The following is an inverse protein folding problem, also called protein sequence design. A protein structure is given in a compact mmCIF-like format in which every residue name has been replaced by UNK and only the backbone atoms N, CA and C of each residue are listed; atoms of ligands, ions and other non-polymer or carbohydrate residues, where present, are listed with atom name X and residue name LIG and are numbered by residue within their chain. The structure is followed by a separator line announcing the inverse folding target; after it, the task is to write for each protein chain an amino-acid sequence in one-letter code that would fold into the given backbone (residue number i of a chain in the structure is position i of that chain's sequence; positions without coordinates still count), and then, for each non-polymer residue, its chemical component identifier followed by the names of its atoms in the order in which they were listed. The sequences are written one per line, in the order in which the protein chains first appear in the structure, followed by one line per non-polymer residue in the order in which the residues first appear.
data_IF_845743372954
#
_entry.id   IF_845743372954
#
_cell.length_a   1.000
_cell.length_b   1.000
_cell.length_c   1.000
_cell.angle_alpha   90.00
_cell.angle_beta   90.00
_cell.angle_gamma   90.00
#
_symmetry.space_group_name_H-M   'P 1'
#
loop_
_entity.id
_entity.type
_entity.pdbx_description
1 polymer ?
#
# COMPACT_ATOMS: atom_id res chain seq x y z
N UNK A 1 4.16 -13.47 -11.28
CA UNK A 1 4.77 -12.40 -11.15
C UNK A 1 6.08 -12.29 -10.80
N UNK A 2 6.50 -11.64 -11.04
CA UNK A 2 8.17 -11.17 -10.02
C UNK A 2 7.83 -10.74 -8.85
N UNK A 3 8.59 -10.48 -7.56
CA UNK A 3 8.22 -10.19 -6.58
C UNK A 3 8.91 -8.39 -6.60
N UNK A 4 8.09 -7.64 -6.16
CA UNK A 4 7.71 -6.41 -6.92
C UNK A 4 10.05 -5.43 -6.04
N UNK A 5 10.27 -4.96 -6.48
CA UNK A 5 11.20 -3.67 -6.12
C UNK A 5 11.01 -3.03 -4.47
N UNK A 6 11.34 -3.58 -3.23
CA UNK A 6 11.03 -2.96 -2.15
C UNK A 6 11.64 -1.71 -1.42
N UNK A 7 11.32 -0.71 -0.86
CA UNK A 7 11.88 0.19 -0.67
C UNK A 7 11.88 0.68 1.09
N UNK A 8 12.87 0.47 2.32
CA UNK A 8 12.87 0.70 3.43
C UNK A 8 12.30 1.96 4.22
N UNK A 9 11.17 2.72 4.54
CA UNK A 9 10.71 3.95 4.89
C UNK A 9 10.99 3.66 6.45
N UNK A 10 11.87 5.00 6.87
CA UNK A 10 12.14 4.85 8.63
C UNK A 10 10.78 4.94 8.98
N UNK A 11 10.63 5.37 10.61
CA UNK A 11 9.40 5.42 11.11
C UNK A 11 9.24 7.14 11.02
N UNK A 12 7.94 7.66 11.04
CA UNK A 12 7.69 9.04 10.87
C UNK A 12 6.79 9.27 11.79
N UNK A 13 5.75 10.58 11.21
CA UNK A 13 4.90 11.21 11.34
C UNK A 13 4.31 12.16 10.26
N UNK A 14 3.26 11.97 10.26
CA UNK A 14 2.73 12.69 9.03
C UNK A 14 1.17 13.41 9.33
N UNK A 15 0.91 14.81 8.66
CA UNK A 15 -0.21 14.99 8.61
C UNK A 15 -1.12 15.04 7.87
N UNK A 16 -2.07 14.43 7.89
CA UNK A 16 -3.23 14.18 6.57
C UNK A 16 -3.89 15.32 6.88
N UNK A 17 -4.34 16.21 5.88
CA UNK A 17 -5.83 16.90 5.74
C UNK A 17 -6.43 16.18 5.53
N UNK A 18 -7.94 15.92 5.44
CA UNK A 18 -9.48 15.91 4.98
C UNK A 18 -9.81 17.66 4.66
N UNK A 19 -9.68 17.65 2.95
CA UNK A 19 -10.17 19.14 2.71
C UNK A 19 -11.65 18.80 2.17
N UNK A 20 -12.35 17.50 2.83
CA UNK A 20 -13.97 17.81 2.69
C UNK A 20 -14.09 18.14 4.06
N UNK A 21 -14.07 17.71 4.72
CA UNK A 21 -14.32 18.04 6.36
C UNK A 21 -13.63 19.33 6.46
N UNK A 22 -12.52 19.88 6.03
CA UNK A 22 -11.26 20.61 6.88
C UNK A 22 -10.72 20.63 7.73
N UNK A 23 -10.75 19.37 8.24
CA UNK A 23 -10.00 18.55 9.03
C UNK A 23 -9.10 18.52 8.90
N UNK A 24 -7.80 18.12 10.14
CA UNK A 24 -6.16 17.85 10.14
C UNK A 24 -6.39 16.46 10.36
N UNK A 25 -5.36 15.37 10.67
CA UNK A 25 -4.89 14.46 11.45
C UNK A 25 -3.58 14.08 11.70
N UNK A 26 -2.75 14.06 12.52
CA UNK A 26 -1.23 13.36 12.66
C UNK A 26 -1.07 12.05 12.75
N UNK A 27 -0.70 11.36 12.08
CA UNK A 27 -0.22 10.02 12.08
C UNK A 27 1.21 9.71 12.44
N UNK A 28 1.57 8.62 13.23
CA UNK A 28 2.62 8.30 13.38
C UNK A 28 2.82 6.84 12.82
N UNK A 29 3.61 6.75 12.31
CA UNK A 29 4.20 5.48 11.40
C UNK A 29 5.38 4.90 11.81
N UNK A 30 4.72 3.32 11.94
CA UNK A 30 6.08 2.50 12.37
C UNK A 30 6.66 2.42 10.95
N UNK A 31 8.04 1.43 11.13
CA UNK A 31 9.07 1.86 10.11
C UNK A 31 7.92 0.28 9.47
N UNK A 32 8.39 0.74 7.68
CA UNK A 32 7.58 -0.43 6.67
C UNK A 32 8.39 -0.28 5.24
N UNK A 33 8.00 -1.18 4.52
CA UNK A 33 8.67 -0.82 3.14
C UNK A 33 7.28 -0.77 2.31
N UNK A 34 7.72 -0.23 1.27
CA UNK A 34 6.50 0.07 0.13
C UNK A 34 7.51 -0.10 -1.50
N UNK A 35 6.81 -0.48 -2.50
CA UNK A 35 7.20 -0.56 -3.90
C UNK A 35 7.51 0.19 -4.62
N UNK A 36 8.24 0.72 -4.85
CA UNK A 36 8.83 2.03 -5.85
C UNK A 36 8.59 2.22 -6.91
N UNK A 37 7.82 1.60 -7.54
CA UNK A 37 6.93 0.92 -8.38
C UNK A 37 5.52 0.73 -8.74
N UNK A 38 4.70 1.29 -9.36
CA UNK A 38 3.10 -0.06 -9.25
C UNK A 38 3.58 -0.88 -9.85
N UNK A 39 3.01 -2.17 -9.28
CA UNK A 39 3.23 -3.57 -10.24
C UNK A 39 2.31 -3.45 -11.52
N UNK A 40 3.54 -4.01 -12.57
CA UNK A 40 3.27 -3.90 -13.45
C UNK A 40 3.09 -5.67 -14.07
N UNK A 41 1.89 -5.67 -15.15
CA UNK A 41 1.80 -6.90 -15.86
C UNK A 41 2.87 -7.26 -16.66
N UNK A 42 3.67 -8.49 -16.41
CA UNK A 42 4.89 -8.95 -17.08
C UNK A 42 4.94 -9.12 -18.81
N UNK A 43 3.70 -9.28 -19.19
CA UNK A 43 3.69 -9.46 -20.60
C UNK A 43 3.66 -8.25 -21.51
N UNK A 44 2.91 -6.78 -20.75
CA UNK A 44 2.60 -5.64 -21.37
C UNK A 44 3.74 -4.80 -21.07
N UNK A 45 4.28 -4.89 -19.73
CA UNK A 45 5.21 -4.17 -18.64
C UNK A 45 4.25 -2.63 -18.80
N UNK A 46 3.21 -2.69 -18.60
CA UNK A 46 2.04 -1.89 -18.40
C UNK A 46 1.70 -1.74 -16.63
N UNK A 47 1.42 -0.71 -16.05
CA UNK A 47 0.91 -1.42 -14.59
C UNK A 47 -0.40 -2.05 -14.66
N UNK A 48 -0.64 -2.69 -13.56
CA UNK A 48 -1.96 -3.75 -14.11
C UNK A 48 -2.77 -2.27 -13.08
N UNK A 49 -3.75 -2.58 -14.34
CA UNK A 49 -5.14 -1.82 -14.15
C UNK A 49 -6.01 -2.24 -15.57
N UNK A 50 -7.53 -2.24 -15.17
CA UNK A 50 -8.28 -1.84 -14.09
C UNK A 50 -7.72 -2.66 -13.10
N UNK A 51 -8.12 -2.84 -11.66
CA UNK A 51 -8.10 -3.29 -10.26
C UNK A 51 -9.30 -2.81 -9.50
N UNK A 52 -10.01 -3.99 -8.91
CA UNK A 52 -11.30 -3.33 -7.60
C UNK A 52 -10.09 -3.94 -6.78
N UNK A 53 -10.37 -3.19 -5.59
CA UNK A 53 -9.52 -3.40 -4.17
C UNK A 53 -9.71 -4.84 -3.17
N UNK A 54 -10.49 -5.57 -4.25
CA UNK A 54 -10.57 -7.08 -4.02
C UNK A 54 -9.18 -7.55 -4.81
N UNK A 55 -9.40 -7.52 -5.89
CA UNK A 55 -8.47 -7.53 -6.94
C UNK A 55 -6.85 -7.52 -6.42
N UNK A 56 -6.74 -6.19 -6.33
CA UNK A 56 -5.50 -5.55 -5.87
C UNK A 56 -5.39 -6.08 -4.21
N UNK A 57 -6.21 -6.45 -3.30
CA UNK A 57 -6.08 -7.38 -1.87
C UNK A 57 -5.52 -8.64 -1.99
N UNK A 58 -6.07 -9.66 -3.29
CA UNK A 58 -6.18 -10.91 -3.91
C UNK A 58 -4.55 -11.26 -4.56
N UNK A 59 -4.26 -10.02 -5.83
CA UNK A 59 -2.45 -9.77 -6.08
C UNK A 59 -1.40 -9.91 -4.92
N UNK A 60 -1.74 -8.98 -3.86
CA UNK A 60 -1.24 -8.64 -2.66
C UNK A 60 -0.53 -10.23 -1.64
N UNK A 61 -1.97 -11.12 -1.13
CA UNK A 61 -1.90 -12.35 -1.19
C UNK A 61 -1.07 -13.45 -1.51
N UNK A 62 -0.71 -13.52 -3.18
CA UNK A 62 -0.60 -14.13 -4.26
C UNK A 62 1.11 -13.79 -4.33
N UNK A 63 1.42 -12.80 -4.31
CA UNK A 63 2.64 -12.16 -3.72
C UNK A 63 2.96 -13.10 -2.67
N UNK A 64 2.63 -12.92 -1.56
CA UNK A 64 3.13 -13.32 -0.17
C UNK A 64 2.98 -14.58 -0.27
N UNK A 65 2.39 -15.26 -0.93
CA UNK A 65 2.38 -17.14 -1.15
C UNK A 65 3.57 -17.17 -2.01
N UNK A 66 3.85 -16.64 -3.10
CA UNK A 66 5.14 -16.98 -3.96
C UNK A 66 6.37 -16.47 -3.06
N UNK A 67 6.38 -15.98 -1.85
CA UNK A 67 7.69 -15.35 -1.12
C UNK A 67 7.50 -16.49 0.26
N UNK A 68 6.71 -17.21 0.56
CA UNK A 68 6.18 -17.61 2.04
C UNK A 68 5.72 -17.29 2.98
N UNK A 69 5.39 -15.79 2.84
CA UNK A 69 4.94 -15.11 3.71
C UNK A 69 3.17 -15.48 3.71
N UNK A 70 2.95 -14.71 5.55
CA UNK A 70 1.36 -14.81 5.49
C UNK A 70 0.47 -13.85 4.89
N UNK A 71 -0.38 -14.17 4.26
CA UNK A 71 -1.70 -12.99 3.84
C UNK A 71 -2.08 -12.14 4.56
N UNK A 72 -2.04 -11.04 4.29
CA UNK A 72 -2.38 -10.20 5.27
C UNK A 72 -4.33 -9.83 4.94
N UNK A 73 -4.61 -10.38 3.66
CA UNK A 73 -6.28 -9.91 3.62
C UNK A 73 -6.82 -11.72 3.48
N UNK A 74 -7.87 -12.07 4.76
CA UNK A 74 -8.36 -12.98 5.01
C UNK A 74 -9.72 -12.32 4.28
N UNK A 75 -10.69 -13.76 3.41
CA UNK A 75 -12.02 -13.49 2.51
C UNK A 75 -13.29 -14.14 3.75
N UNK A 76 -14.18 -13.06 4.41
CA UNK A 76 -15.16 -13.44 4.94
C UNK A 76 -15.85 -14.90 4.54
N UNK A 77 -16.70 -15.32 4.99
CA UNK A 77 -17.38 -16.44 4.55
C UNK A 77 -18.20 -16.12 3.65
N UNK A 78 -18.85 -14.80 3.34
CA UNK A 78 -19.49 -14.56 2.86
C UNK A 78 -19.04 -13.80 1.21
N UNK A 79 -17.91 -13.89 1.53
CA UNK A 79 -16.70 -13.37 0.51
C UNK A 79 -17.45 -12.16 -0.34
N UNK A 80 -17.81 -11.41 0.27
CA UNK A 80 -17.93 -10.06 -0.05
C UNK A 80 -17.15 -8.83 0.98
N UNK A 81 -16.83 -9.23 2.21
CA UNK A 81 -15.72 -8.79 3.16
C UNK A 81 -14.18 -9.63 2.75
N UNK A 82 -13.22 -8.36 3.28
CA UNK A 82 -12.22 -8.57 3.95
C UNK A 82 -12.10 -8.39 4.72
N UNK A 83 -11.36 -9.30 5.23
CA UNK A 83 -10.64 -8.49 6.72
C UNK A 83 -8.56 -8.96 6.39
N UNK A 84 -8.58 -7.02 7.05
CA UNK A 84 -7.15 -7.10 7.25
C UNK A 84 -6.28 -7.62 8.48
N UNK A 85 -5.59 -8.62 8.60
CA UNK A 85 -4.74 -8.48 9.66
C UNK A 85 -3.35 -8.18 10.05
N UNK A 86 -3.46 -7.29 10.80
CA UNK A 86 -2.14 -6.22 11.03
C UNK A 86 -0.95 -6.90 11.41
N UNK A 87 -0.96 -8.15 11.79
CA UNK A 87 -0.01 -8.99 12.55
C UNK A 87 0.77 -9.79 11.59
N UNK A 88 0.19 -9.81 10.15
CA UNK A 88 0.86 -10.83 8.95
C UNK A 88 2.31 -9.85 8.00
N UNK A 89 3.14 -10.70 7.95
CA UNK A 89 4.26 -9.94 7.62
C UNK A 89 4.37 -10.23 6.13
N UNK A 90 3.27 -10.63 5.00
CA UNK A 90 2.76 -10.11 3.72
C UNK A 90 2.65 -9.61 3.15
N UNK A 91 2.77 -9.44 1.85
CA UNK A 91 2.19 -7.76 1.37
C UNK A 91 0.74 -7.60 1.11
N UNK A 92 0.39 -6.44 1.31
CA UNK A 92 -0.65 -5.04 1.33
C UNK A 92 -0.67 -3.88 0.73
N UNK A 93 -1.46 -3.79 0.23
CA UNK A 93 -2.28 -2.19 0.13
C UNK A 93 -1.58 -1.14 1.45
N UNK A 94 -0.69 -0.37 0.54
CA UNK A 94 -0.51 0.84 2.11
C UNK A 94 -1.79 1.53 2.26
N UNK A 95 -1.64 1.88 3.72
CA UNK A 95 -2.49 2.68 4.45
C UNK A 95 -2.44 4.16 3.06
N UNK A 96 -3.58 4.86 3.50
CA UNK A 96 -3.70 6.68 3.07
C UNK A 96 -2.17 7.54 3.78
N UNK A 97 -1.93 7.18 5.27
CA UNK A 97 -0.99 7.97 5.82
C UNK A 97 0.65 7.70 4.95
N UNK A 98 0.62 5.91 4.88
CA UNK A 98 1.95 5.04 4.37
C UNK A 98 2.16 5.64 3.24
N UNK A 99 1.05 5.70 2.33
CA UNK A 99 0.97 5.92 0.96
C UNK A 99 1.67 7.81 0.75
N UNK A 100 0.91 8.46 1.43
CA UNK A 100 1.51 10.11 1.39
C UNK A 100 2.98 10.35 2.45
N UNK A 101 3.06 9.84 3.20
CA UNK A 101 4.46 9.97 4.06
C UNK A 101 5.56 9.62 2.85
N UNK A 102 5.43 8.15 1.91
CA UNK A 102 6.30 8.09 0.90
C UNK A 102 6.48 8.65 -0.11
N UNK A 103 5.28 9.17 -0.38
CA UNK A 103 5.24 10.28 -1.50
C UNK A 103 5.94 11.70 -1.27
N UNK A 104 5.45 12.35 0.05
CA UNK A 104 6.41 13.47 0.50
C UNK A 104 7.60 13.17 0.79
N UNK A 105 8.12 12.33 0.99
CA UNK A 105 9.77 12.25 0.91
C UNK A 105 10.21 13.12 1.60
N UNK A 106 9.67 13.10 2.90
CA UNK A 106 10.51 14.43 3.83
C UNK A 106 9.63 15.75 3.42
N UNK A 107 9.37 16.01 2.51
CA UNK A 107 8.65 17.07 1.58
C UNK A 107 7.24 17.44 2.60
N UNK A 108 7.03 18.97 3.01
CA UNK A 108 5.63 19.16 3.56
C UNK A 108 4.85 20.95 2.43
N UNK A 109 5.23 20.83 1.10
CA UNK A 109 5.11 21.46 0.57
C UNK A 109 4.86 20.56 -0.84
N UNK A 110 3.38 21.02 -1.56
CA UNK A 110 2.89 20.29 -2.90
C UNK A 110 4.49 20.79 -3.67
N UNK A 111 4.90 19.26 -4.60
CA UNK A 111 5.98 19.28 -5.63
C UNK A 111 5.01 19.66 -7.14
N UNK A 112 5.49 21.23 -6.91
CA UNK A 112 5.08 21.40 -8.13
C UNK A 112 6.13 21.16 -9.35
N UNK A 113 5.07 20.08 -9.82
CA UNK A 113 5.75 19.54 -10.79
C UNK A 113 5.68 20.27 -12.23
N UNK A 114 6.45 21.08 -12.64
CA UNK A 114 5.46 21.31 -13.84
C UNK A 114 6.56 21.25 -14.80
#
# INVERSE_FOLDING_TARGET
MPPPAMTPLPPGRITLRDARRGTTRDVKLKPFEIAIHPLHDPDTGLPVAPLTWFDAAALCNALSATEGLQPAYAHAADRRSITWDPAADGYRVPTEAEWEYACRAGTVKPLVVV
#
